data_IF_805836021300
#
_entry.id   IF_805836021300
#
_cell.length_a   1.000
_cell.length_b   1.000
_cell.length_c   1.000
_cell.angle_alpha   90.00
_cell.angle_beta   90.00
_cell.angle_gamma   90.00
#
_symmetry.space_group_name_H-M   'P 1'
#
loop_
_entity.id
_entity.type
_entity.pdbx_description
1 polymer ?
#
# COMPACT_ATOMS: atom_id res chain seq x y z
N UNK A 1 53.31 0.96 63.65
CA UNK A 1 53.03 1.29 62.10
C UNK A 1 54.44 0.47 61.45
N UNK A 2 54.70 0.17 60.23
CA UNK A 2 55.58 -0.52 59.82
C UNK A 2 55.65 -2.05 59.99
N UNK A 3 54.90 -2.75 59.12
CA UNK A 3 55.07 -4.04 58.73
C UNK A 3 54.41 -4.75 57.24
N UNK A 4 53.60 -3.57 56.62
CA UNK A 4 53.10 -4.42 55.04
C UNK A 4 54.42 -4.44 54.29
N UNK A 5 55.44 -3.98 53.92
CA UNK A 5 56.74 -3.44 53.37
C UNK A 5 57.56 -4.99 53.06
N UNK A 6 57.63 -5.72 54.33
CA UNK A 6 58.60 -6.59 54.52
C UNK A 6 58.00 -7.94 53.52
N UNK A 7 56.55 -7.97 53.74
CA UNK A 7 55.48 -8.93 52.61
C UNK A 7 55.73 -8.45 51.39
N UNK A 8 56.08 -7.56 51.21
CA UNK A 8 55.76 -7.07 49.25
C UNK A 8 57.53 -7.84 48.58
N UNK A 9 58.40 -7.51 49.95
CA UNK A 9 59.63 -7.62 49.11
C UNK A 9 59.87 -9.66 49.06
N UNK A 10 59.67 -9.88 50.14
CA UNK A 10 59.49 -11.79 50.06
C UNK A 10 59.09 -11.95 48.68
N UNK A 11 57.39 -11.79 48.62
CA UNK A 11 56.91 -11.95 47.03
C UNK A 11 57.60 -11.58 45.92
N UNK A 12 58.49 -10.20 46.09
CA UNK A 12 59.16 -9.87 44.81
C UNK A 12 60.32 -11.28 44.49
N UNK A 13 61.05 -11.66 45.37
CA UNK A 13 62.17 -12.28 45.63
C UNK A 13 61.71 -13.56 45.15
N UNK A 14 60.84 -14.45 45.60
CA UNK A 14 59.92 -15.57 45.42
C UNK A 14 59.35 -15.62 43.71
N UNK A 15 59.13 -14.16 43.25
CA UNK A 15 58.93 -13.96 41.40
C UNK A 15 59.95 -14.11 40.61
N UNK A 16 60.80 -13.23 41.14
CA UNK A 16 62.04 -13.65 40.12
C UNK A 16 63.11 -14.73 40.40
N UNK A 17 63.02 -15.35 41.62
CA UNK A 17 63.87 -16.88 41.82
C UNK A 17 62.81 -17.67 40.60
N UNK A 18 61.44 -17.73 40.87
CA UNK A 18 60.94 -18.92 39.57
C UNK A 18 60.98 -18.48 37.81
N UNK A 19 61.34 -17.03 37.81
CA UNK A 19 61.51 -16.20 36.15
C UNK A 19 63.13 -17.46 36.01
N UNK A 20 64.34 -16.87 37.17
CA UNK A 20 65.63 -17.81 36.67
C UNK A 20 65.29 -19.21 36.40
N UNK A 21 64.48 -20.05 37.24
CA UNK A 21 64.91 -21.07 37.05
C UNK A 21 64.03 -21.98 36.17
N UNK A 22 63.37 -21.36 35.25
CA UNK A 22 62.92 -21.38 34.01
C UNK A 22 63.77 -21.56 32.71
N UNK A 23 65.06 -21.24 32.93
CA UNK A 23 65.99 -21.07 31.86
C UNK A 23 66.92 -22.00 31.27
N UNK A 24 66.91 -22.69 32.27
CA UNK A 24 68.09 -23.51 32.30
C UNK A 24 67.71 -25.42 32.59
N UNK A 25 67.36 -25.87 31.51
CA UNK A 25 66.97 -27.32 31.21
C UNK A 25 67.80 -27.71 29.67
N UNK A 26 68.83 -28.50 30.01
CA UNK A 26 69.98 -28.80 29.48
C UNK A 26 69.30 -29.33 28.00
N UNK A 27 70.69 -29.05 27.89
CA UNK A 27 71.26 -29.92 26.43
C UNK A 27 71.92 -31.00 26.87
N UNK A 28 71.96 -32.31 26.39
CA UNK A 28 72.41 -33.48 25.75
C UNK A 28 71.74 -35.25 25.56
N UNK A 29 72.34 -35.49 24.26
CA UNK A 29 71.66 -36.68 24.04
C UNK A 29 72.18 -37.00 22.60
N UNK A 30 73.05 -37.75 22.19
CA UNK A 30 73.41 -37.68 20.87
C UNK A 30 72.84 -38.97 20.52
N UNK A 31 72.73 -38.94 18.91
CA UNK A 31 72.81 -40.11 18.02
C UNK A 31 71.86 -41.40 17.88
N UNK A 32 71.13 -41.06 16.88
CA UNK A 32 71.34 -42.57 15.52
C UNK A 32 70.70 -41.92 14.38
N UNK A 33 71.49 -41.48 13.41
CA UNK A 33 71.00 -41.83 12.01
C UNK A 33 70.12 -43.23 11.52
N UNK A 34 69.40 -42.80 10.84
CA UNK A 34 68.79 -42.94 9.20
C UNK A 34 68.14 -42.10 8.24
N UNK A 35 68.68 -41.72 6.99
CA UNK A 35 68.46 -41.61 5.88
C UNK A 35 66.82 -41.71 5.74
N UNK A 36 66.57 -40.30 5.73
CA UNK A 36 65.18 -39.91 4.71
C UNK A 36 65.38 -38.54 3.99
N UNK A 37 66.08 -39.04 2.54
CA UNK A 37 65.95 -37.89 1.92
C UNK A 37 64.37 -37.94 1.53
N UNK A 38 63.49 -36.98 2.02
CA UNK A 38 62.20 -37.00 1.18
C UNK A 38 61.70 -35.53 1.83
N UNK A 39 61.43 -34.83 0.56
CA UNK A 39 60.29 -33.75 0.40
C UNK A 39 60.71 -32.61 1.51
N UNK A 40 61.53 -31.87 1.40
CA UNK A 40 61.89 -30.45 1.77
C UNK A 40 60.89 -29.35 0.86
N UNK A 41 59.37 -29.75 1.11
CA UNK A 41 58.26 -28.68 1.04
C UNK A 41 59.15 -27.35 1.13
N UNK A 42 59.53 -26.38 -0.59
CA UNK A 42 60.11 -25.13 -0.19
C UNK A 42 59.39 -24.38 0.72
N UNK A 43 60.21 -23.18 1.42
CA UNK A 43 59.25 -22.55 2.10
C UNK A 43 58.18 -21.81 1.51
N UNK A 44 58.02 -21.28 0.30
CA UNK A 44 56.86 -21.33 -0.81
C UNK A 44 55.69 -22.06 -0.37
N UNK A 45 56.18 -23.42 -0.44
CA UNK A 45 55.18 -24.29 -0.43
C UNK A 45 54.43 -24.38 0.55
N UNK A 46 55.25 -23.92 2.10
CA UNK A 46 54.37 -24.26 3.51
C UNK A 46 54.04 -22.68 3.57
N UNK A 47 54.34 -21.83 2.84
CA UNK A 47 53.58 -20.76 3.17
C UNK A 47 52.43 -20.48 2.61
N UNK A 48 52.37 -21.17 1.31
CA UNK A 48 50.98 -21.49 0.89
C UNK A 48 49.76 -21.74 1.78
N UNK A 49 50.64 -23.48 1.79
CA UNK A 49 49.50 -24.25 2.60
C UNK A 49 49.01 -23.69 4.53
N UNK A 50 50.11 -22.95 4.52
CA UNK A 50 49.98 -22.26 5.73
C UNK A 50 48.79 -20.79 5.57
N UNK A 51 49.32 -20.25 4.49
CA UNK A 51 48.34 -19.07 4.02
C UNK A 51 46.73 -19.44 3.77
N UNK A 52 46.44 -20.89 3.21
CA UNK A 52 45.39 -21.39 2.54
C UNK A 52 44.59 -22.04 3.78
N UNK A 53 45.22 -22.84 4.92
CA UNK A 53 44.58 -23.21 6.21
C UNK A 53 44.22 -21.95 7.02
N UNK A 54 44.66 -20.17 6.55
CA UNK A 54 44.22 -19.14 7.85
C UNK A 54 43.10 -18.58 7.33
N UNK A 55 42.31 -18.94 5.81
CA UNK A 55 41.52 -18.55 5.51
C UNK A 55 40.16 -19.25 6.00
N UNK A 56 39.27 -17.93 6.17
CA UNK A 56 37.78 -18.22 6.77
C UNK A 56 36.61 -19.04 5.95
N UNK A 57 36.54 -20.33 5.94
CA UNK A 57 35.63 -20.97 5.36
C UNK A 57 34.03 -20.94 5.59
N UNK A 58 33.59 -20.90 4.72
CA UNK A 58 32.35 -19.77 4.34
C UNK A 58 31.52 -21.16 3.25
N UNK A 59 30.22 -21.02 3.73
CA UNK A 59 29.33 -22.24 2.77
C UNK A 59 28.61 -20.79 1.85
N UNK A 60 28.52 -20.81 0.67
CA UNK A 60 28.02 -20.36 -0.59
C UNK A 60 26.65 -20.87 -0.99
N UNK A 61 26.07 -20.58 -1.46
CA UNK A 61 24.21 -20.84 -2.42
C UNK A 61 24.64 -19.80 -4.08
N UNK A 62 24.53 -20.55 -5.02
CA UNK A 62 24.39 -19.96 -6.64
C UNK A 62 22.81 -19.20 -6.56
N UNK A 63 22.95 -18.27 -6.58
CA UNK A 63 21.95 -17.51 -7.22
C UNK A 63 21.39 -16.54 -8.44
N UNK A 64 20.38 -16.72 -9.03
CA UNK A 64 19.88 -16.07 -10.31
C UNK A 64 19.09 -15.52 -10.25
N UNK A 65 19.53 -14.24 -10.96
CA UNK A 65 18.29 -13.38 -11.18
C UNK A 65 16.94 -13.93 -11.77
N UNK A 66 15.55 -13.43 -10.81
CA UNK A 66 14.31 -13.94 -11.64
C UNK A 66 13.90 -12.10 -12.16
N UNK A 67 13.26 -12.31 -12.90
CA UNK A 67 12.08 -11.11 -13.64
C UNK A 67 10.88 -11.06 -12.26
N UNK A 68 10.57 -10.29 -11.04
CA UNK A 68 9.84 -10.27 -10.09
C UNK A 68 9.18 -8.83 -10.09
N UNK A 69 7.92 -8.87 -9.71
CA UNK A 69 7.00 -7.57 -9.92
C UNK A 69 7.35 -6.69 -8.00
N UNK A 70 8.01 -5.54 -8.76
CA UNK A 70 7.75 -4.82 -7.53
C UNK A 70 6.28 -4.44 -6.79
N UNK A 71 6.18 -4.62 -6.16
CA UNK A 71 4.27 -4.53 -5.67
C UNK A 71 4.19 -2.83 -4.80
N UNK A 72 3.63 -2.24 -4.94
CA UNK A 72 3.24 -1.30 -3.78
C UNK A 72 1.85 -1.48 -2.79
N UNK A 73 1.84 -2.17 -2.21
CA UNK A 73 0.84 -2.54 -1.20
C UNK A 73 0.19 -1.43 -0.19
N UNK A 74 -0.87 -1.19 0.04
CA UNK A 74 -1.67 -0.44 0.95
C UNK A 74 -2.64 -0.75 1.77
N UNK A 75 -3.22 0.05 2.34
CA UNK A 75 -4.58 -0.39 3.28
C UNK A 75 -5.24 0.58 3.33
N UNK A 76 -6.93 0.13 2.83
CA UNK A 76 -7.77 1.02 2.60
C UNK A 76 -8.54 0.27 2.93
N UNK A 77 -10.02 1.19 2.36
CA UNK A 77 -11.50 0.57 2.34
C UNK A 77 -12.13 0.75 1.21
N UNK A 78 -13.34 0.41 1.38
CA UNK A 78 -14.39 0.78 0.04
C UNK A 78 -15.19 2.08 -0.08
N UNK A 79 -15.26 2.70 -1.02
CA UNK A 79 -16.45 3.93 -0.71
C UNK A 79 -17.45 3.91 -2.20
N UNK A 80 -19.04 4.57 -1.81
CA UNK A 80 -19.35 4.89 -3.05
C UNK A 80 -18.37 5.95 -3.67
N UNK A 81 -19.04 5.26 -5.23
CA UNK A 81 -18.56 6.66 -6.37
C UNK A 81 -18.93 8.04 -5.53
N UNK A 82 -20.61 7.76 -5.69
CA UNK A 82 -20.96 9.26 -5.33
C UNK A 82 -22.35 9.01 -4.15
N UNK A 83 -22.28 9.76 -3.63
CA UNK A 83 -23.33 9.88 -2.15
C UNK A 83 -23.49 11.35 -2.25
N UNK A 84 -25.23 11.43 -2.20
CA UNK A 84 -26.06 12.56 -2.08
C UNK A 84 -27.04 12.53 -1.38
N UNK A 85 -27.43 13.69 -0.85
CA UNK A 85 -28.75 13.65 0.40
C UNK A 85 -29.21 14.60 -0.59
N UNK A 86 -30.71 14.35 -1.09
CA UNK A 86 -31.70 15.21 -1.32
C UNK A 86 -32.47 15.95 -0.24
N UNK A 87 -32.70 17.04 -0.98
CA UNK A 87 -33.11 17.78 -0.31
C UNK A 87 -34.31 18.26 -0.73
N UNK A 88 -35.16 18.81 -0.31
CA UNK A 88 -36.49 19.81 -0.84
C UNK A 88 -35.90 20.85 -1.18
N UNK A 89 -36.36 21.42 -2.41
CA UNK A 89 -36.75 23.02 -2.33
C UNK A 89 -37.61 23.86 -2.30
N UNK A 90 -38.36 23.29 -2.11
CA UNK A 90 -39.47 23.80 -1.58
C UNK A 90 -40.65 23.49 -0.31
N UNK A 91 -41.34 24.40 -0.10
CA UNK A 91 -42.42 23.70 1.57
C UNK A 91 -43.35 23.18 1.00
N UNK A 92 -43.88 22.53 1.50
CA UNK A 92 -45.00 21.53 1.44
C UNK A 92 -44.99 20.18 2.48
N UNK A 93 -46.16 19.70 1.96
CA UNK A 93 -46.68 18.42 2.66
C UNK A 93 -46.19 17.41 1.60
N UNK A 94 -45.73 16.16 2.28
CA UNK A 94 -45.59 14.70 1.19
C UNK A 94 -46.69 14.14 1.44
N UNK A 95 -47.20 13.82 0.06
CA UNK A 95 -48.28 13.15 -0.20
C UNK A 95 -48.06 11.96 -1.13
N UNK A 96 -46.87 11.77 -1.23
CA UNK A 96 -46.22 10.81 -1.77
C UNK A 96 -45.15 10.13 -1.39
N UNK A 97 -44.66 8.73 -0.93
CA UNK A 97 -43.42 8.35 -1.47
C UNK A 97 -43.16 6.89 -1.82
N UNK A 98 -42.40 7.50 -3.19
CA UNK A 98 -42.40 6.34 -4.44
C UNK A 98 -41.47 4.80 -3.85
N UNK A 99 -40.41 5.45 -3.26
CA UNK A 99 -38.95 4.71 -2.56
C UNK A 99 -38.92 4.21 -1.11
N UNK A 100 -38.13 2.94 -1.18
CA UNK A 100 -37.93 2.19 0.22
C UNK A 100 -36.74 2.57 0.21
N UNK A 101 -36.19 2.17 1.59
CA UNK A 101 -34.87 2.61 2.22
C UNK A 101 -34.13 0.81 1.69
N UNK A 102 -32.88 0.78 0.67
CA UNK A 102 -32.54 -0.26 0.29
C UNK A 102 -33.19 -0.39 -1.01
N UNK A 103 -34.09 0.44 -1.69
CA UNK A 103 -34.47 0.04 -3.04
C UNK A 103 -33.55 0.55 -4.29
N UNK A 104 -33.82 0.20 -4.81
CA UNK A 104 -32.49 0.86 -6.51
C UNK A 104 -33.60 1.93 -7.09
N UNK A 105 -32.92 2.80 -7.74
CA UNK A 105 -33.68 3.79 -8.57
C UNK A 105 -32.75 4.16 -9.64
N UNK A 106 -33.47 4.23 -10.68
CA UNK A 106 -33.02 5.14 -11.94
C UNK A 106 -33.23 6.44 -12.11
N UNK A 107 -31.86 7.03 -12.76
CA UNK A 107 -32.15 8.42 -12.68
C UNK A 107 -33.77 9.00 -13.88
N UNK A 108 -34.46 10.07 -12.83
CA UNK A 108 -35.37 10.31 -13.17
C UNK A 108 -36.71 9.75 -12.67
N UNK A 109 -36.33 8.91 -11.92
CA UNK A 109 -37.59 7.80 -10.73
C UNK A 109 -37.75 9.07 -9.66
N UNK A 110 -39.13 8.78 -9.63
CA UNK A 110 -39.81 9.97 -8.25
C UNK A 110 -39.14 9.05 -7.16
N UNK A 111 -38.90 9.66 -6.03
CA UNK A 111 -38.67 9.22 -4.83
C UNK A 111 -39.50 9.94 -4.05
N UNK A 112 -40.36 10.91 -4.18
CA UNK A 112 -41.13 11.84 -3.03
C UNK A 112 -42.09 12.92 -3.96
N UNK A 113 -43.15 13.07 -3.95
CA UNK A 113 -44.14 13.96 -4.44
C UNK A 113 -44.83 14.74 -2.56
N UNK A 114 -44.52 16.45 -3.40
CA UNK A 114 -44.78 17.20 -2.59
C UNK A 114 -46.40 17.72 -2.86
N UNK A 115 -47.19 17.96 -2.00
CA UNK A 115 -48.41 18.79 -2.64
C UNK A 115 -48.33 20.10 -3.43
N UNK A 116 -48.82 20.11 -4.46
CA UNK A 116 -48.86 21.22 -5.27
C UNK A 116 -49.17 22.45 -4.94
N UNK A 117 -50.24 22.17 -3.50
CA UNK A 117 -51.49 23.24 -2.78
C UNK A 117 -51.96 24.04 -3.96
N UNK A 118 -51.71 25.41 -3.77
CA UNK A 118 -52.12 26.45 -4.73
C UNK A 118 -51.24 26.78 -5.86
N UNK A 119 -49.84 25.85 -6.08
CA UNK A 119 -49.22 25.96 -7.69
C UNK A 119 -50.04 25.70 -8.72
N UNK A 120 -51.06 25.12 -8.86
CA UNK A 120 -51.92 24.79 -9.61
C UNK A 120 -52.16 26.15 -10.41
N UNK A 121 -52.90 26.28 -9.61
CA UNK A 121 -54.27 27.43 -9.80
C UNK A 121 -52.93 28.69 -9.84
N UNK A 122 -52.14 29.10 -9.03
CA UNK A 122 -51.30 29.97 -9.63
C UNK A 122 -50.35 30.08 -11.04
N UNK A 123 -50.04 28.86 -11.43
CA UNK A 123 -49.84 27.87 -12.92
C UNK A 123 -50.91 28.19 -13.79
N UNK A 124 -52.02 28.24 -13.69
CA UNK A 124 -53.34 28.32 -14.58
C UNK A 124 -53.40 29.72 -14.84
N UNK A 125 -53.14 30.91 -13.42
CA UNK A 125 -53.56 32.03 -13.24
C UNK A 125 -52.63 33.04 -14.51
N UNK A 126 -51.17 32.28 -14.36
CA UNK A 126 -50.10 33.11 -15.14
C UNK A 126 -50.10 32.58 -16.61
N UNK A 127 -50.57 31.19 -17.09
CA UNK A 127 -51.00 31.11 -18.22
C UNK A 127 -52.27 31.94 -18.60
N UNK A 128 -53.74 31.79 -18.03
CA UNK A 128 -54.90 33.06 -18.04
C UNK A 128 -54.03 34.59 -18.75
N UNK A 129 -53.14 35.05 -17.90
CA UNK A 129 -52.64 36.40 -18.09
C UNK A 129 -51.67 36.31 -19.59
N UNK A 130 -51.07 35.82 -19.62
CA UNK A 130 -49.71 35.38 -20.86
C UNK A 130 -51.00 35.19 -22.04
N UNK A 131 -52.24 34.67 -21.92
CA UNK A 131 -53.57 34.92 -23.44
C UNK A 131 -53.62 36.56 -23.39
N UNK A 132 -54.33 37.02 -22.30
CA UNK A 132 -54.73 38.27 -22.09
C UNK A 132 -53.56 38.90 -22.39
N UNK A 133 -52.21 39.26 -22.35
CA UNK A 133 -51.49 39.60 -22.83
C UNK A 133 -50.33 39.80 -23.98
N UNK A 134 -51.04 38.31 -25.00
CA UNK A 134 -50.89 38.14 -26.26
C UNK A 134 -52.25 39.06 -27.17
N UNK A 135 -53.39 38.87 -26.31
CA UNK A 135 -54.62 39.32 -27.40
C UNK A 135 -53.91 41.28 -27.47
N UNK A 136 -53.37 41.94 -26.61
CA UNK A 136 -53.29 43.19 -26.36
C UNK A 136 -51.63 43.17 -27.29
N UNK A 137 -50.80 42.45 -27.19
CA UNK A 137 -49.49 42.80 -28.26
C UNK A 137 -49.85 42.53 -29.38
N UNK A 138 -50.81 41.64 -30.13
CA UNK A 138 -51.55 41.44 -31.56
C UNK A 138 -52.37 42.48 -31.97
N UNK A 139 -53.16 43.10 -31.09
CA UNK A 139 -53.96 44.69 -31.32
C UNK A 139 -52.85 46.03 -31.38
N UNK A 140 -52.22 45.72 -30.21
CA UNK A 140 -51.03 46.88 -30.67
C UNK A 140 -50.15 46.90 -32.03
N UNK A 141 -49.95 45.77 -32.37
CA UNK A 141 -49.31 45.12 -33.90
C UNK A 141 -50.01 45.31 -34.92
N UNK A 142 -51.22 45.04 -34.80
CA UNK A 142 -52.22 45.51 -36.02
C UNK A 142 -51.95 46.99 -36.45
N UNK A 143 -52.75 47.84 -35.10
CA UNK A 143 -52.97 48.92 -35.17
C UNK A 143 -51.26 49.94 -35.70
N UNK A 144 -49.95 49.33 -35.20
CA UNK A 144 -49.19 49.99 -35.50
C UNK A 144 -48.68 49.82 -36.77
N UNK A 145 -49.10 48.73 -37.64
CA UNK A 145 -49.07 48.31 -39.03
C UNK A 145 -49.81 48.92 -39.96
N UNK A 146 -50.92 49.76 -39.48
CA UNK A 146 -51.93 50.70 -39.79
C UNK A 146 -51.48 52.16 -39.43
N UNK A 147 -50.41 52.33 -38.95
CA UNK A 147 -49.96 53.81 -38.62
C UNK A 147 -51.18 54.62 -37.27
N UNK A 148 -51.80 53.74 -36.24
CA UNK A 148 -52.72 54.10 -35.78
C UNK A 148 -51.90 54.34 -34.31
N UNK A 149 -50.66 53.68 -34.08
CA UNK A 149 -50.37 53.60 -32.60
C UNK A 149 -48.77 53.83 -32.47
N UNK A 150 -48.22 54.75 -31.50
CA UNK A 150 -46.94 55.04 -31.57
C UNK A 150 -45.97 53.65 -31.03
N UNK A 151 -44.90 53.40 -31.43
CA UNK A 151 -44.17 52.94 -31.52
C UNK A 151 -43.53 52.13 -29.97
N UNK A 152 -43.49 52.88 -28.84
CA UNK A 152 -43.71 53.08 -27.72
C UNK A 152 -44.56 52.39 -27.12
N UNK A 153 -46.22 52.35 -28.08
CA UNK A 153 -47.24 51.47 -27.53
C UNK A 153 -46.79 49.94 -27.63
N UNK A 154 -46.52 50.01 -28.77
CA UNK A 154 -46.60 48.17 -29.20
C UNK A 154 -44.93 47.87 -28.05
N UNK A 155 -44.14 48.41 -27.99
CA UNK A 155 -42.71 48.26 -27.32
C UNK A 155 -43.34 47.76 -26.14
N UNK A 156 -44.05 48.97 -25.14
CA UNK A 156 -44.99 48.31 -23.99
C UNK A 156 -45.63 46.71 -24.17
N UNK A 157 -45.99 47.11 -24.62
CA UNK A 157 -47.51 45.52 -25.02
C UNK A 157 -46.18 44.21 -25.17
N UNK A 158 -45.29 44.13 -25.93
CA UNK A 158 -44.17 43.48 -26.34
C UNK A 158 -43.81 43.15 -24.77
N UNK A 159 -43.01 44.05 -24.15
CA UNK A 159 -42.55 43.71 -22.79
C UNK A 159 -43.34 43.16 -22.00
N UNK A 160 -44.88 43.77 -21.86
CA UNK A 160 -45.67 42.81 -21.18
C UNK A 160 -45.93 41.99 -20.93
N UNK A 161 -46.17 41.12 -22.37
CA UNK A 161 -46.09 39.93 -22.78
C UNK A 161 -45.19 38.85 -22.39
N UNK A 162 -43.37 39.48 -22.58
CA UNK A 162 -42.65 38.52 -22.19
C UNK A 162 -42.33 38.74 -20.93
N UNK A 163 -42.54 39.46 -19.91
CA UNK A 163 -43.12 39.59 -18.55
C UNK A 163 -43.78 38.56 -18.21
N UNK A 164 -45.53 38.13 -18.70
CA UNK A 164 -45.93 37.38 -18.39
C UNK A 164 -45.49 36.24 -18.62
N UNK A 165 -44.97 35.49 -19.98
CA UNK A 165 -44.31 34.52 -19.96
C UNK A 165 -43.19 34.45 -19.21
N UNK A 166 -42.44 35.08 -18.88
CA UNK A 166 -41.66 34.90 -17.36
C UNK A 166 -41.80 34.32 -16.47
N UNK A 167 -42.90 34.81 -15.97
CA UNK A 167 -43.95 34.51 -14.70
C UNK A 167 -44.42 33.09 -15.07
N UNK A 168 -45.15 32.46 -16.03
CA UNK A 168 -45.55 31.16 -16.29
C UNK A 168 -44.15 29.86 -16.39
N UNK A 169 -43.19 30.60 -16.82
CA UNK A 169 -41.69 29.96 -16.30
C UNK A 169 -41.63 29.77 -15.21
N UNK A 170 -41.38 30.73 -14.84
CA UNK A 170 -41.30 30.63 -13.14
C UNK A 170 -42.16 29.50 -12.47
N UNK A 171 -43.40 29.66 -12.50
CA UNK A 171 -44.76 28.50 -12.01
C UNK A 171 -44.37 27.47 -12.75
N UNK A 172 -43.99 27.15 -13.52
CA UNK A 172 -43.00 25.52 -14.39
C UNK A 172 -42.19 25.41 -13.53
N UNK A 173 -41.61 26.19 -13.33
CA UNK A 173 -40.23 25.48 -11.85
C UNK A 173 -40.76 25.36 -10.66
N UNK A 174 -41.26 25.80 -10.34
CA UNK A 174 -41.99 25.44 -8.99
C UNK A 174 -43.11 24.43 -8.90
N UNK A 175 -43.59 24.15 -10.11
CA UNK A 175 -44.33 22.60 -9.48
C UNK A 175 -43.19 21.76 -9.98
N UNK A 176 -42.68 22.09 -10.81
CA UNK A 176 -41.43 20.70 -11.10
C UNK A 176 -40.95 20.74 -9.93
N UNK A 177 -40.45 21.38 -8.85
CA UNK A 177 -39.95 21.31 -8.06
C UNK A 177 -40.94 20.05 -6.86
N UNK A 178 -42.32 20.15 -6.84
CA UNK A 178 -42.82 19.48 -5.94
C UNK A 178 -42.68 18.21 -5.88
N UNK A 179 -42.09 17.65 -7.64
CA UNK A 179 -41.52 16.19 -7.47
C UNK A 179 -40.32 16.06 -7.60
N UNK A 180 -39.60 15.60 -6.60
CA UNK A 180 -38.17 14.90 -6.19
C UNK A 180 -37.65 13.79 -7.01
N UNK A 181 -37.02 14.24 -7.82
CA UNK A 181 -36.32 12.92 -8.49
C UNK A 181 -35.08 12.55 -8.35
N UNK A 182 -34.49 10.72 -8.53
CA UNK A 182 -33.32 10.58 -8.61
C UNK A 182 -32.79 11.58 -9.89
N UNK A 183 -31.02 11.91 -9.26
CA UNK A 183 -30.43 12.90 -10.61
C UNK A 183 -29.80 11.47 -11.14
N UNK A 184 -29.39 10.04 -10.50
CA UNK A 184 -28.48 9.31 -11.52
C UNK A 184 -29.11 7.89 -10.69
N UNK A 185 -28.59 6.51 -11.39
CA UNK A 185 -28.75 5.07 -10.91
C UNK A 185 -28.40 5.16 -9.19
N UNK A 186 -29.17 4.62 -8.30
CA UNK A 186 -28.53 4.79 -7.05
C UNK A 186 -29.30 3.65 -5.84
N UNK A 187 -28.63 3.75 -4.75
CA UNK A 187 -29.81 3.15 -4.06
C UNK A 187 -30.22 4.45 -3.20
N UNK A 188 -31.61 3.93 -2.47
CA UNK A 188 -31.74 4.62 -1.19
C UNK A 188 -31.26 4.21 -0.19
N UNK A 189 -29.92 4.71 0.50
CA UNK A 189 -29.31 4.53 2.07
C UNK A 189 -30.21 4.73 2.90
N UNK A 190 -30.60 6.24 2.88
CA UNK A 190 -31.39 6.58 3.88
C UNK A 190 -32.98 7.40 3.88
N UNK A 191 -33.85 6.84 4.15
CA UNK A 191 -35.50 7.93 3.57
C UNK A 191 -35.23 9.11 5.09
N UNK A 192 -35.79 10.14 5.04
CA UNK A 192 -35.52 11.10 6.02
C UNK A 192 -37.29 11.69 6.04
N UNK A 193 -38.39 11.32 5.53
CA UNK A 193 -39.24 11.82 5.15
C UNK A 193 -40.27 10.69 5.21
N UNK A 194 -41.47 10.62 5.76
CA UNK A 194 -42.78 10.25 5.55
C UNK A 194 -44.10 10.64 4.99
N UNK A 195 -44.98 9.46 4.69
CA UNK A 195 -45.92 10.24 3.67
C UNK A 195 -47.06 11.07 4.74
N UNK A 196 -47.45 12.23 4.62
CA UNK A 196 -47.53 13.54 5.78
C UNK A 196 -47.35 14.09 6.36
N UNK A 197 -45.83 14.16 6.16
CA UNK A 197 -44.69 15.05 6.95
C UNK A 197 -44.75 16.31 5.85
N UNK A 198 -44.65 17.36 6.90
CA UNK A 198 -44.46 18.80 6.67
C UNK A 198 -42.65 19.41 6.46
N UNK A 199 -42.34 19.25 5.04
CA UNK A 199 -41.06 19.89 4.89
C UNK A 199 -41.07 21.20 4.20
N UNK A 200 -39.35 21.77 4.47
CA UNK A 200 -39.49 23.08 4.29
C UNK A 200 -38.24 22.92 3.01
N UNK A 201 -37.91 24.02 2.31
CA UNK A 201 -36.54 24.09 1.71
C UNK A 201 -35.38 23.97 2.62
N UNK A 202 -34.51 23.09 2.12
CA UNK A 202 -33.39 22.57 2.90
C UNK A 202 -33.54 21.43 3.71
N UNK A 203 -34.58 21.05 3.72
CA UNK A 203 -35.08 19.66 4.45
C UNK A 203 -34.45 18.82 3.91
N UNK A 204 -33.74 17.25 4.57
CA UNK A 204 -33.28 16.45 4.06
C UNK A 204 -34.65 15.06 3.63
N UNK A 205 -34.65 14.61 2.42
CA UNK A 205 -35.23 13.67 1.55
C UNK A 205 -34.64 12.38 1.96
N UNK A 206 -33.73 11.76 0.97
CA UNK A 206 -33.17 11.23 1.38
C UNK A 206 -31.96 11.15 0.51
N UNK A 207 -31.09 9.89 0.85
CA UNK A 207 -29.37 9.73 0.64
C UNK A 207 -29.65 8.74 -0.74
N UNK A 208 -29.33 9.13 -1.34
CA UNK A 208 -28.76 8.04 -2.55
C UNK A 208 -26.97 7.70 -2.91
N UNK A 209 -26.89 6.60 -2.57
CA UNK A 209 -25.75 5.92 -3.30
C UNK A 209 -25.19 5.49 -4.22
N UNK A 210 -24.41 5.70 -5.13
CA UNK A 210 -23.80 5.28 -6.10
C UNK A 210 -23.22 4.03 -5.60
N UNK A 211 -24.00 2.73 -6.82
CA UNK A 211 -24.04 1.46 -5.81
C UNK A 211 -22.64 0.54 -7.25
N UNK A 212 -21.92 1.41 -8.33
CA UNK A 212 -21.65 1.06 -9.89
C UNK A 212 -21.33 2.16 -10.38
N UNK A 213 -19.70 2.18 -10.57
CA UNK A 213 -18.38 1.39 -10.05
C UNK A 213 -18.53 1.90 -8.33
N UNK A 214 -18.03 1.12 -8.06
CA UNK A 214 -17.58 1.44 -6.43
C UNK A 214 -15.55 2.27 -6.24
N UNK A 215 -15.29 2.46 -5.50
CA UNK A 215 -14.17 3.04 -4.87
C UNK A 215 -13.68 2.45 -3.81
N UNK A 216 -12.03 1.79 -3.98
CA UNK A 216 -11.52 1.31 -3.22
C UNK A 216 -10.31 2.30 -2.71
N UNK A 217 -10.33 3.17 -1.99
CA UNK A 217 -9.52 4.37 -1.14
C UNK A 217 -8.62 3.70 -0.57
N UNK A 218 -7.04 4.22 -0.90
CA UNK A 218 -5.94 3.72 0.12
C UNK A 218 -4.84 4.81 0.05
N UNK A 219 -4.11 4.80 1.34
CA UNK A 219 -3.52 5.97 2.05
C UNK A 219 -2.05 5.51 1.35
N UNK A 220 -1.27 5.70 0.33
CA UNK A 220 -0.16 5.53 -0.31
C UNK A 220 1.28 6.34 0.28
N UNK A 221 2.27 5.65 0.90
CA UNK A 221 2.99 6.50 1.27
C UNK A 221 3.89 7.85 0.45
N UNK A 222 4.53 8.54 0.65
CA UNK A 222 5.27 9.22 -0.31
C UNK A 222 6.19 8.79 -1.11
N UNK A 223 7.19 7.67 0.05
CA UNK A 223 8.08 6.63 -0.84
C UNK A 223 7.10 5.92 -2.26
N UNK A 224 6.27 5.95 -2.23
CA UNK A 224 5.73 4.75 -3.06
C UNK A 224 4.69 5.37 -4.66
N UNK A 225 3.66 6.37 -3.85
CA UNK A 225 2.84 7.15 -5.13
C UNK A 225 3.98 7.69 -5.95
N UNK A 226 5.46 7.59 -5.84
CA UNK A 226 5.62 8.48 -7.51
C UNK A 226 5.89 7.59 -8.23
N UNK A 227 5.42 5.60 -8.00
CA UNK A 227 5.87 5.11 -8.47
C UNK A 227 4.44 4.41 -9.46
N UNK A 228 3.00 4.90 -9.09
CA UNK A 228 1.86 4.89 -9.23
C UNK A 228 1.48 5.88 -10.40
N UNK A 229 0.66 5.54 -11.59
CA UNK A 229 0.27 6.42 -12.87
C UNK A 229 -1.48 5.84 -12.77
N UNK A 230 -1.70 7.04 -13.34
CA UNK A 230 -3.02 6.75 -13.95
C UNK A 230 -3.51 5.44 -14.20
N UNK A 231 -4.86 4.97 -14.75
CA UNK A 231 -5.09 3.52 -15.38
C UNK A 231 -4.25 2.74 -15.04
N UNK A 232 -3.19 3.00 -14.14
CA UNK A 232 -2.18 1.90 -13.82
C UNK A 232 -3.27 0.13 -13.46
N UNK A 233 -2.98 -0.90 -13.66
CA UNK A 233 -3.74 -2.07 -12.85
C UNK A 233 -3.73 -1.69 -11.32
N UNK A 234 -4.75 -2.27 -10.82
CA UNK A 234 -4.65 -2.49 -9.08
C UNK A 234 -5.38 -3.48 -8.76
N UNK A 235 -5.35 -4.21 -7.42
CA UNK A 235 -6.19 -5.50 -7.35
C UNK A 235 -6.05 -4.96 -5.54
N UNK A 236 -7.85 -5.70 -5.17
CA UNK A 236 -7.98 -5.44 -3.48
C UNK A 236 -8.60 -6.84 -3.52
N UNK A 237 -8.12 -7.04 -1.79
CA UNK A 237 -8.64 -7.76 -1.36
C UNK A 237 -9.22 -7.56 0.29
N UNK A 238 -10.87 -7.65 -0.03
CA UNK A 238 -11.33 -6.76 1.32
C UNK A 238 -11.49 -8.65 2.44
N UNK A 239 -11.31 -7.69 3.29
CA UNK A 239 -11.26 -8.39 4.37
C UNK A 239 -12.54 -10.04 5.20
N UNK A 240 -13.60 -10.06 3.63
CA UNK A 240 -14.68 -10.53 3.56
C UNK A 240 -13.75 -11.86 2.76
N UNK A 241 -12.70 -11.26 2.13
CA UNK A 241 -12.15 -12.72 1.65
C UNK A 241 -12.23 -12.60 -0.13
N UNK A 242 -13.38 -11.67 -0.23
CA UNK A 242 -13.45 -11.16 -1.87
C UNK A 242 -12.34 -10.32 -2.54
N UNK A 243 -11.66 -10.71 -3.43
CA UNK A 243 -10.48 -10.25 -4.50
C UNK A 243 -11.86 -9.38 -5.71
N UNK A 244 -10.79 -8.29 -5.63
CA UNK A 244 -11.66 -7.45 -6.55
C UNK A 244 -10.79 -6.49 -7.41
N UNK A 245 -10.44 -6.39 -8.70
CA UNK A 245 -9.77 -5.53 -9.81
C UNK A 245 -10.14 -4.58 -10.17
N UNK A 246 -9.04 -3.32 -10.82
CA UNK A 246 -9.77 -2.28 -11.02
C UNK A 246 -8.64 -1.44 -11.74
N UNK A 247 -8.87 -0.26 -11.76
CA UNK A 247 -7.26 0.24 -12.36
C UNK A 247 -7.79 1.80 -11.41
N UNK A 248 -6.33 2.46 -10.97
CA UNK A 248 -6.71 3.48 -10.26
C UNK A 248 -7.21 5.16 -11.25
N UNK A 249 -7.60 5.39 -11.03
CA UNK A 249 -8.83 6.23 -11.12
C UNK A 249 -8.28 7.54 -10.44
N UNK A 250 -7.77 7.88 -9.68
CA UNK A 250 -7.57 9.45 -9.12
C UNK A 250 -6.05 9.11 -8.45
N UNK A 251 -5.10 9.58 -8.39
CA UNK A 251 -4.57 9.57 -7.21
C UNK A 251 -3.96 11.34 -6.32
N UNK A 252 -3.74 11.62 -5.58
CA UNK A 252 -3.99 13.34 -4.24
C UNK A 252 -2.86 13.94 -5.45
N UNK A 253 -3.26 15.07 -5.66
CA UNK A 253 -1.90 16.00 -5.69
C UNK A 253 -1.10 16.30 -4.61
N UNK A 254 -1.99 16.55 -3.40
CA UNK A 254 -1.77 16.70 -1.92
C UNK A 254 -1.69 15.52 -1.04
N UNK A 255 -0.30 15.22 -0.29
CA UNK A 255 0.09 14.60 1.04
C UNK A 255 -1.12 14.81 2.33
N UNK A 256 -1.50 14.07 2.63
CA UNK A 256 -2.05 14.16 4.69
C UNK A 256 -0.77 14.74 5.21
N UNK A 257 -0.88 16.04 5.69
CA UNK A 257 0.25 17.01 6.28
C UNK A 257 0.61 15.83 7.72
N UNK A 258 -0.42 15.12 8.55
CA UNK A 258 -0.12 13.87 9.41
C UNK A 258 0.21 12.90 9.23
N UNK A 259 -0.12 12.15 8.31
CA UNK A 259 0.03 10.87 7.99
C UNK A 259 1.12 10.58 7.08
N UNK A 260 1.81 12.20 6.13
CA UNK A 260 2.32 11.90 4.95
C UNK A 260 2.07 10.93 3.70
N UNK A 261 0.64 10.93 3.49
CA UNK A 261 0.21 10.21 2.81
C UNK A 261 -0.52 10.06 1.62
N UNK A 262 -0.45 9.92 0.57
CA UNK A 262 -1.35 10.25 -0.62
C UNK A 262 -2.60 9.40 -0.66
N UNK A 263 -3.78 9.88 -1.02
CA UNK A 263 -5.15 9.05 -1.30
C UNK A 263 -5.07 8.90 -3.31
N UNK A 264 -5.24 7.60 -2.91
CA UNK A 264 -4.82 6.82 -4.37
C UNK A 264 -6.34 6.02 -4.16
N UNK A 265 -7.41 6.02 -5.45
CA UNK A 265 -8.29 5.17 -5.49
C UNK A 265 -8.32 4.72 -6.92
N UNK A 266 -8.97 3.41 -6.41
CA UNK A 266 -9.10 2.06 -7.36
C UNK A 266 -10.48 2.18 -7.79
N UNK A 267 -10.58 1.93 -9.00
CA UNK A 267 -11.97 2.16 -9.79
C UNK A 267 -12.63 0.76 -9.59
N UNK A 268 -13.53 0.11 -9.17
CA UNK A 268 -13.57 -1.19 -9.36
C UNK A 268 -14.98 -1.46 -9.98
N UNK A 269 -15.91 -2.35 -10.70
CA UNK A 269 -16.75 -2.68 -11.05
C UNK A 269 -17.74 -3.41 -9.89
N UNK A 270 -18.62 -3.41 -9.63
CA UNK A 270 -19.83 -3.85 -8.68
C UNK A 270 -20.93 -3.96 -9.54
N UNK A 271 -21.36 -4.58 -10.43
CA UNK A 271 -22.44 -4.67 -10.81
C UNK A 271 -24.03 -5.60 -10.09
N UNK A 272 -23.15 -6.39 -9.40
CA UNK A 272 -23.97 -7.21 -8.77
C UNK A 272 -24.00 -6.61 -7.08
N UNK A 273 -23.40 -5.78 -7.16
CA UNK A 273 -24.02 -5.11 -5.83
C UNK A 273 -23.39 -5.31 -4.72
N UNK A 274 -22.14 -6.09 -4.46
CA UNK A 274 -21.71 -7.28 -3.47
C UNK A 274 -20.49 -6.20 -2.60
N UNK A 275 -20.05 -5.24 -3.04
CA UNK A 275 -18.93 -4.45 -2.35
C UNK A 275 -20.13 -3.55 -1.89
N UNK A 276 -19.77 -3.55 -0.13
CA UNK A 276 -20.48 -2.50 0.74
C UNK A 276 -19.89 -1.44 1.23
N UNK A 277 -20.23 -0.04 1.17
CA UNK A 277 -19.18 0.81 2.01
C UNK A 277 -18.48 0.66 3.48
N UNK A 278 -17.48 1.18 3.70
CA UNK A 278 -16.50 1.27 4.78
C UNK A 278 -15.93 0.09 5.02
N UNK A 279 -16.15 -1.21 3.42
CA UNK A 279 -15.14 -2.37 4.51
C UNK A 279 -13.74 -2.26 3.80
N UNK A 280 -13.37 -2.78 5.11
CA UNK A 280 -11.64 -2.98 4.67
C UNK A 280 -10.84 -3.60 3.65
N UNK A 281 -9.88 -3.02 3.03
CA UNK A 281 -9.54 -3.98 2.02
C UNK A 281 -8.10 -3.58 2.03
N UNK A 282 -7.04 -4.23 1.62
CA UNK A 282 -5.60 -4.62 1.14
C UNK A 282 -5.51 -4.42 -0.66
N UNK A 283 -4.93 -3.27 -0.91
CA UNK A 283 -4.90 -3.08 -2.09
C UNK A 283 -3.16 -3.60 -2.68
N UNK A 284 -2.88 -3.89 -3.92
CA UNK A 284 -1.69 -4.28 -4.26
C UNK A 284 -1.63 -3.78 -6.19
N UNK A 285 -0.89 -3.02 -5.97
CA UNK A 285 -0.25 -2.29 -7.07
C UNK A 285 1.01 -2.62 -7.84
N UNK A 286 0.72 -3.53 -9.01
CA UNK A 286 2.31 -3.87 -9.47
C UNK A 286 2.79 -2.81 -10.25
N UNK A 287 3.87 -2.25 -9.68
CA UNK A 287 4.86 -1.18 -10.85
C UNK A 287 5.57 -1.53 -11.56
N UNK A 288 6.45 -2.10 -11.44
CA UNK A 288 7.42 -2.59 -12.62
C UNK A 288 8.21 -3.51 -12.30
N UNK A 289 8.61 -4.20 -13.24
CA UNK A 289 9.52 -5.80 -13.39
C UNK A 289 11.33 -5.01 -12.97
N UNK A 290 11.71 -6.05 -12.00
CA UNK A 290 12.65 -5.74 -10.95
C UNK A 290 13.85 -7.15 -11.38
N UNK A 291 14.90 -7.15 -12.08
CA UNK A 291 15.54 -8.45 -11.37
C UNK A 291 16.28 -8.73 -9.91
N UNK A 292 15.36 -9.76 -9.21
CA UNK A 292 15.69 -10.05 -7.84
C UNK A 292 15.96 -10.90 -7.65
N UNK A 293 16.43 -11.64 -6.47
CA UNK A 293 17.10 -12.97 -6.00
C UNK A 293 15.86 -13.11 -4.73
N UNK A 294 16.13 -14.54 -5.11
CA UNK A 294 15.21 -15.22 -3.57
C UNK A 294 16.22 -15.51 -2.69
N UNK A 295 16.02 -14.75 -1.57
CA UNK A 295 17.18 -15.56 -0.74
C UNK A 295 16.28 -15.71 0.76
N UNK A 296 17.01 -15.78 2.12
CA UNK A 296 16.45 -16.76 3.35
C UNK A 296 16.82 -15.10 4.15
N UNK A 297 16.31 -14.77 5.04
CA UNK A 297 16.32 -13.66 5.83
C UNK A 297 18.21 -13.60 6.56
N UNK A 298 18.16 -14.71 6.67
CA UNK A 298 19.21 -15.41 7.68
C UNK A 298 20.72 -14.64 6.65
N UNK A 299 20.74 -14.22 5.74
CA UNK A 299 21.84 -13.83 5.06
C UNK A 299 22.19 -12.62 4.69
N UNK A 300 21.04 -11.62 5.04
CA UNK A 300 21.19 -10.48 5.46
C UNK A 300 21.90 -10.18 6.27
N UNK A 301 22.85 -9.18 5.88
CA UNK A 301 24.20 -8.44 6.79
C UNK A 301 23.83 -6.92 6.92
N UNK A 302 23.99 -5.90 7.77
CA UNK A 302 24.66 -4.63 7.93
C UNK A 302 26.07 -4.92 7.36
N UNK A 303 26.56 -3.14 6.66
CA UNK A 303 27.65 -3.12 6.17
C UNK A 303 28.19 -1.71 7.77
N UNK A 304 29.19 -1.62 7.89
CA UNK A 304 29.37 -0.57 9.13
C UNK A 304 29.06 0.75 8.55
N UNK A 305 28.46 1.49 8.07
CA UNK A 305 27.48 2.61 7.74
C UNK A 305 25.80 2.01 8.02
N UNK A 306 25.61 0.53 8.36
CA UNK A 306 23.98 0.56 8.50
C UNK A 306 23.36 0.18 8.08
N UNK A 307 23.83 0.02 6.67
CA UNK A 307 23.24 0.03 4.96
C UNK A 307 23.02 -1.52 4.85
N UNK A 308 22.14 -2.45 4.61
CA UNK A 308 21.48 -3.93 4.68
C UNK A 308 21.96 -4.39 3.11
N UNK A 309 22.28 -5.02 3.11
CA UNK A 309 22.86 -6.12 2.58
C UNK A 309 23.49 -7.15 2.31
N UNK A 310 24.14 -7.89 1.34
CA UNK A 310 24.16 -9.42 1.29
C UNK A 310 26.30 -9.58 0.86
N UNK A 311 26.47 -10.79 1.74
CA UNK A 311 27.82 -10.99 0.89
C UNK A 311 28.41 -12.00 0.03
N UNK A 312 29.03 -11.84 -0.61
CA UNK A 312 28.72 -12.97 -2.02
C UNK A 312 30.36 -13.18 -2.25
N UNK A 313 30.70 -14.04 -2.66
CA UNK A 313 31.70 -14.30 -3.47
C UNK A 313 32.30 -14.23 -4.71
N UNK A 314 33.20 -13.26 -4.92
CA UNK A 314 33.74 -13.08 -6.18
C UNK A 314 34.71 -13.94 -7.05
N UNK A 315 34.42 -13.84 -8.04
CA UNK A 315 36.00 -14.90 -8.53
C UNK A 315 37.56 -14.32 -8.01
N UNK A 316 37.98 -15.81 -7.66
CA UNK A 316 39.34 -15.33 -6.78
C UNK A 316 39.15 -15.24 -4.97
N UNK A 317 37.83 -15.94 -4.62
CA UNK A 317 37.38 -16.20 -3.36
C UNK A 317 37.61 -15.12 -2.42
N UNK A 318 37.45 -13.92 -2.90
CA UNK A 318 37.02 -12.54 -2.45
C UNK A 318 35.62 -12.04 -1.79
N UNK A 319 35.28 -11.57 -0.84
CA UNK A 319 34.56 -11.59 0.08
C UNK A 319 33.72 -9.71 -0.73
N UNK A 320 32.56 -9.60 -1.39
CA UNK A 320 31.77 -8.25 -1.86
C UNK A 320 30.79 -7.95 -0.94
N UNK A 321 30.38 -7.05 -0.88
CA UNK A 321 29.37 -6.24 0.35
C UNK A 321 28.29 -6.39 -1.40
N UNK A 322 27.39 -6.15 -1.40
CA UNK A 322 26.07 -5.52 -2.28
C UNK A 322 24.85 -4.63 -1.10
N UNK A 323 24.91 -3.76 -1.37
CA UNK A 323 23.61 -3.19 -0.49
C UNK A 323 22.36 -3.79 -1.37
N UNK A 324 21.32 -4.56 -0.69
CA UNK A 324 20.25 -4.59 -1.89
C UNK A 324 18.77 -3.94 -0.79
N UNK A 325 17.82 -3.87 -1.91
CA UNK A 325 16.49 -3.14 -1.94
C UNK A 325 15.51 -4.01 -1.51
N UNK A 326 14.91 -4.37 -0.69
CA UNK A 326 13.91 -5.28 -0.38
C UNK A 326 12.73 -5.35 -0.90
N UNK A 327 12.39 -6.25 -2.29
CA UNK A 327 11.09 -5.96 -3.22
C UNK A 327 10.03 -6.20 -2.45
N UNK A 328 9.85 -7.46 -2.18
CA UNK A 328 8.94 -8.89 -1.16
C UNK A 328 9.41 -9.68 -0.47
N UNK A 329 8.51 -9.22 0.91
CA UNK A 329 9.34 -10.00 1.93
C UNK A 329 7.81 -11.40 2.40
N UNK A 330 8.37 -12.62 2.34
CA UNK A 330 6.95 -13.75 2.34
C UNK A 330 7.58 -14.41 3.59
N UNK A 331 6.61 -15.57 3.75
CA UNK A 331 6.83 -17.10 4.88
C UNK A 331 8.12 -17.80 4.65
N UNK A 332 8.60 -17.55 3.45
CA UNK A 332 9.58 -18.70 2.99
C UNK A 332 10.90 -18.27 2.68
N UNK A 333 11.16 -16.62 2.73
CA UNK A 333 11.80 -15.77 2.37
C UNK A 333 11.44 -14.38 1.67
N UNK A 334 12.68 -13.67 1.15
CA UNK A 334 12.37 -12.57 0.66
C UNK A 334 13.21 -12.15 -0.87
N UNK A 335 12.56 -11.70 -1.34
CA UNK A 335 12.70 -11.04 -3.21
C UNK A 335 13.45 -9.43 -2.75
N UNK A 336 14.96 -10.20 -3.16
CA UNK A 336 15.59 -8.67 -2.95
C UNK A 336 16.44 -8.30 -4.55
N UNK A 337 16.72 -7.00 -4.97
CA UNK A 337 17.43 -6.60 -6.26
C UNK A 337 18.51 -5.63 -5.55
N UNK A 338 18.97 -5.28 -6.57
CA UNK A 338 20.43 -4.69 -6.24
C UNK A 338 21.74 -5.63 -6.86
N UNK A 339 21.50 -6.55 -7.06
CA UNK A 339 22.42 -7.87 -7.20
C UNK A 339 23.01 -7.91 -8.76
N UNK A 340 24.05 -8.74 -9.61
CA UNK A 340 24.38 -8.96 -10.27
C UNK A 340 23.36 -10.09 -11.15
N UNK A 341 22.77 -10.15 -12.30
CA UNK A 341 22.61 -11.35 -12.96
C UNK A 341 22.63 -13.11 -11.87
N UNK A 342 24.08 -12.80 -11.85
CA UNK A 342 24.55 -14.40 -10.97
C UNK A 342 25.54 -14.66 -9.45
N UNK A 343 25.21 -14.77 -8.76
CA UNK A 343 26.02 -14.23 -7.71
C UNK A 343 26.28 -16.12 -6.38
N UNK A 344 27.34 -15.88 -5.72
CA UNK A 344 27.81 -16.81 -5.26
C UNK A 344 27.43 -15.98 -4.09
N UNK A 345 26.05 -16.43 -3.07
CA UNK A 345 25.63 -15.86 -2.18
C UNK A 345 26.02 -16.71 -0.69
N UNK A 346 27.10 -15.94 0.33
CA UNK A 346 27.30 -16.99 1.35
C UNK A 346 26.21 -16.74 2.47
N UNK A 347 25.76 -18.28 2.64
CA UNK A 347 24.59 -18.61 3.62
C UNK A 347 25.16 -18.40 5.00
N UNK A 348 26.46 -19.19 5.48
CA UNK A 348 26.88 -19.65 6.27
C UNK A 348 28.19 -19.07 6.64
N UNK A 349 28.69 -18.38 7.73
CA UNK A 349 30.23 -17.63 7.95
C UNK A 349 29.78 -16.21 7.54
N UNK A 350 28.68 -15.31 7.28
CA UNK A 350 29.02 -14.14 6.61
C UNK A 350 29.03 -13.35 7.80
N UNK A 351 28.91 -13.75 9.18
CA UNK A 351 29.38 -12.74 10.62
C UNK A 351 31.11 -12.72 10.64
N UNK A 352 31.80 -13.61 9.99
CA UNK A 352 33.04 -14.03 10.61
C UNK A 352 33.73 -12.97 9.45
N UNK A 353 33.73 -12.42 8.29
CA UNK A 353 34.65 -11.96 6.69
C UNK A 353 33.71 -10.55 6.50
N UNK A 354 34.16 -9.78 6.23
CA UNK A 354 34.46 -8.40 5.94
C UNK A 354 34.34 -8.43 4.49
N UNK A 355 34.38 -7.20 3.78
CA UNK A 355 34.24 -6.71 2.63
C UNK A 355 35.84 -6.57 2.21
N UNK A 356 36.27 -7.13 0.99
CA UNK A 356 37.83 -7.65 0.85
C UNK A 356 38.73 -8.87 1.10
N UNK A 357 38.06 -9.63 2.18
CA UNK A 357 38.54 -10.70 2.71
C UNK A 357 38.39 -11.78 1.47
N UNK A 358 39.87 -12.58 1.70
CA UNK A 358 39.53 -13.90 1.13
C UNK A 358 39.10 -15.21 1.53
N UNK A 359 38.32 -15.82 1.34
CA UNK A 359 37.73 -16.91 1.55
C UNK A 359 37.99 -18.10 1.13
N UNK A 360 37.83 -19.60 1.96
CA UNK A 360 37.49 -20.33 1.05
C UNK A 360 36.08 -20.77 1.31
N UNK A 361 35.94 -21.17 0.02
CA UNK A 361 34.54 -21.50 -0.40
C UNK A 361 34.33 -23.43 0.56
N UNK A 362 33.55 -24.23 1.05
CA UNK A 362 33.19 -25.33 1.68
C UNK A 362 32.20 -25.92 0.98
N UNK A 363 32.25 -26.73 0.26
CA UNK A 363 30.76 -27.74 0.16
C UNK A 363 30.27 -28.29 0.64
N UNK A 364 31.08 -28.69 1.66
CA UNK A 364 30.40 -30.02 3.15
C UNK A 364 30.44 -29.13 3.97
N UNK A 365 29.63 -29.91 4.78
CA UNK A 365 28.88 -30.06 5.74
C UNK A 365 29.65 -30.28 7.12
N UNK A 366 31.08 -29.67 7.41
CA UNK A 366 31.84 -29.97 8.05
C UNK A 366 31.48 -30.11 9.57
N UNK A 367 30.53 -30.68 9.91
CA UNK A 367 30.02 -30.42 11.55
C UNK A 367 29.54 -32.45 11.86
N UNK A 368 30.23 -32.99 11.26
CA UNK A 368 30.35 -34.50 11.33
C UNK A 368 31.48 -35.32 11.76
N UNK A 369 32.65 -33.80 12.27
CA UNK A 369 33.81 -34.80 12.10
C UNK A 369 34.09 -33.97 13.96
N UNK A 370 33.63 -34.85 14.87
CA UNK A 370 33.95 -34.63 16.44
C UNK A 370 33.29 -34.61 17.32
N UNK A 371 32.78 -36.17 17.69
CA UNK A 371 32.29 -37.34 18.27
C UNK A 371 32.59 -38.21 18.70
N UNK A 372 33.46 -38.78 18.51
CA UNK A 372 34.56 -40.01 19.15
C UNK A 372 34.46 -40.36 20.56
N UNK A 373 33.37 -39.93 21.27
CA UNK A 373 33.73 -40.83 22.94
C UNK A 373 33.41 -42.36 22.35
N UNK A 374 34.63 -42.76 22.69
CA UNK A 374 34.72 -44.05 22.99
C UNK A 374 33.94 -44.94 23.89
N UNK A 375 32.70 -45.52 23.93
CA UNK A 375 32.21 -46.16 24.96
C UNK A 375 32.81 -47.43 24.86
N UNK A 376 33.43 -47.47 26.05
CA UNK A 376 34.29 -48.35 26.77
C UNK A 376 33.18 -49.55 27.16
N UNK A 377 33.55 -50.44 27.41
CA UNK A 377 32.29 -51.52 27.66
C UNK A 377 32.21 -52.04 29.06
N UNK A 378 30.93 -52.53 29.19
CA UNK A 378 30.71 -53.43 30.34
C UNK A 378 29.54 -54.05 30.19
N UNK A 379 29.51 -55.44 29.54
CA UNK A 379 28.57 -56.64 30.34
C UNK A 379 28.22 -56.58 31.49
N UNK A 380 26.61 -57.43 31.51
CA UNK A 380 26.58 -58.22 32.33
C UNK A 380 24.39 -57.57 32.81
N UNK A 381 24.31 -58.88 32.35
CA UNK A 381 23.29 -59.30 32.92
C UNK A 381 21.61 -58.66 32.98
N UNK A 382 20.52 -59.61 32.20
CA UNK A 382 19.51 -60.28 32.33
C UNK A 382 19.14 -60.87 33.66
N UNK A 383 17.99 -61.34 34.21
CA UNK A 383 16.98 -61.86 33.61
C UNK A 383 15.49 -61.39 34.40
N UNK A 384 14.47 -61.19 33.92
CA UNK A 384 13.04 -61.27 34.05
C UNK A 384 12.48 -60.76 35.51
N UNK A 385 11.02 -60.31 35.39
CA UNK A 385 10.10 -60.82 35.31
C UNK A 385 9.11 -59.60 34.77
#
# INVERSE_FOLDING_TARGET
MRKPYLLAIAIAIVAVGWVISGQFGDRDGAANGKTAADQALTVAERNDIQGEAALTAVRTKASTAQAHWRDVTARGHTETKRKVMMMSEIKGRIIEVAVQKGSRVRRGDVLVRIDQADRSAHMAEAEALVRHREIEYEAAEKLRKKGYRAETQFSAAAASLEAAKAMVKKMAVDLARTIIRAPFDAIVDSREVELGAYVKGGSAVALLVDEDPYLVVALVSENDVGRLRLNDKGSARLVTGQKVEGRIHYIAATADATTRTFRVELLVPNPDGQLRHGTTAALNFPTEQVQAHFITPAVLTLNDSGTVGVRCVEAGGKVRFYPVDIIKSTSAGMWVAGLPEKVELIVVGQEYVRQGDRVRVSDKDDRDGGNNYVQGGKTGGAPAS
#
